data_IF_728380632727
#
_entry.id   IF_728380632727
#
_cell.length_a   1.000
_cell.length_b   1.000
_cell.length_c   1.000
_cell.angle_alpha   90.00
_cell.angle_beta   90.00
_cell.angle_gamma   90.00
#
_symmetry.space_group_name_H-M   'P 1'
#
loop_
_entity.id
_entity.type
_entity.pdbx_description
1 polymer ?
#
# COMPACT_ATOMS: atom_id res chain seq x y z
N UNK A 1 24.39 0.36 -31.53
CA UNK A 1 23.49 -0.40 -30.66
C UNK A 1 23.59 0.23 -29.09
N UNK A 2 21.64 1.04 -29.28
CA UNK A 2 20.93 1.45 -28.38
C UNK A 2 21.15 1.04 -27.12
N UNK A 3 22.43 0.83 -26.50
CA UNK A 3 21.83 -0.13 -24.65
C UNK A 3 21.36 0.39 -23.57
N UNK A 4 19.85 1.48 -24.20
CA UNK A 4 19.05 1.82 -23.35
C UNK A 4 18.74 0.88 -22.15
N UNK A 5 18.98 -0.47 -22.15
CA UNK A 5 18.56 -1.45 -21.60
C UNK A 5 18.86 -2.76 -21.06
N UNK A 6 18.71 -3.40 -20.32
CA UNK A 6 19.98 -4.65 -20.11
C UNK A 6 18.90 -5.33 -19.43
N UNK A 7 18.79 -7.10 -19.89
CA UNK A 7 18.01 -7.97 -19.09
C UNK A 7 18.72 -9.10 -18.42
N UNK A 8 18.18 -9.40 -17.36
CA UNK A 8 19.65 -10.84 -16.65
C UNK A 8 17.66 -11.64 -16.74
N UNK A 9 18.04 -12.97 -17.29
CA UNK A 9 17.30 -13.77 -17.08
C UNK A 9 17.50 -14.70 -15.89
N UNK A 10 18.59 -14.61 -15.43
CA UNK A 10 19.17 -15.15 -14.05
C UNK A 10 19.93 -14.37 -13.28
N UNK A 11 19.16 -14.38 -12.11
CA UNK A 11 19.53 -13.16 -10.81
C UNK A 11 21.06 -13.84 -10.18
N UNK A 12 21.17 -14.96 -10.30
CA UNK A 12 22.16 -15.85 -9.60
C UNK A 12 23.48 -15.74 -10.85
N UNK A 13 23.40 -15.34 -11.91
CA UNK A 13 24.22 -15.07 -13.10
C UNK A 13 24.54 -13.82 -12.87
N UNK A 14 23.89 -13.32 -12.53
CA UNK A 14 24.09 -11.66 -12.38
C UNK A 14 24.88 -11.22 -11.30
N UNK A 15 24.64 -11.84 -10.46
CA UNK A 15 25.87 -11.34 -8.91
C UNK A 15 26.96 -12.40 -8.58
N UNK A 16 27.05 -13.24 -9.19
CA UNK A 16 28.23 -13.88 -9.47
C UNK A 16 28.82 -13.44 -10.45
N UNK A 17 28.86 -12.94 -11.62
CA UNK A 17 29.71 -12.12 -12.99
C UNK A 17 30.02 -10.87 -12.19
N UNK A 18 29.03 -10.31 -11.01
CA UNK A 18 29.67 -8.55 -11.16
C UNK A 18 30.76 -8.41 -10.23
N UNK A 19 31.73 -9.18 -9.67
CA UNK A 19 32.76 -8.88 -9.13
C UNK A 19 34.01 -8.54 -10.29
N UNK A 20 33.67 -8.88 -11.57
CA UNK A 20 34.55 -8.90 -12.34
C UNK A 20 34.76 -7.26 -13.27
N UNK A 21 35.51 -6.59 -12.53
CA UNK A 21 35.74 -5.01 -12.68
C UNK A 21 35.90 -4.51 -14.25
N UNK A 22 36.61 -5.29 -14.97
CA UNK A 22 36.56 -4.99 -16.21
C UNK A 22 35.84 -5.12 -17.05
N UNK A 23 35.19 -6.33 -17.27
CA UNK A 23 33.64 -6.46 -18.06
C UNK A 23 33.00 -5.49 -18.27
N UNK A 24 32.57 -4.49 -17.25
CA UNK A 24 31.56 -3.39 -17.09
C UNK A 24 31.18 -1.99 -17.76
N UNK A 25 32.48 -1.58 -18.25
CA UNK A 25 32.27 -0.20 -18.48
C UNK A 25 31.34 0.37 -19.61
N UNK A 26 30.73 -0.91 -20.62
CA UNK A 26 29.85 -0.47 -21.22
C UNK A 26 28.63 -0.72 -20.33
N UNK A 27 28.62 -1.02 -19.56
CA UNK A 27 27.42 -1.05 -18.64
C UNK A 27 27.06 0.43 -18.05
N UNK A 28 27.91 1.45 -18.13
CA UNK A 28 27.85 3.09 -17.62
C UNK A 28 26.78 3.60 -17.90
N UNK A 29 26.03 3.27 -19.62
CA UNK A 29 25.33 4.09 -20.02
C UNK A 29 23.86 3.64 -19.95
N UNK A 30 23.73 2.29 -19.44
CA UNK A 30 22.59 1.39 -19.18
C UNK A 30 21.63 2.79 -18.35
N UNK A 31 20.43 2.59 -18.57
CA UNK A 31 19.35 3.83 -18.34
C UNK A 31 18.12 2.87 -17.23
N UNK A 32 18.22 1.93 -17.83
CA UNK A 32 17.14 0.50 -17.19
C UNK A 32 17.50 -0.88 -17.19
N UNK A 33 17.07 -1.06 -16.31
CA UNK A 33 18.25 -2.68 -15.75
C UNK A 33 17.08 -3.30 -15.42
N UNK A 34 16.43 -4.86 -15.98
CA UNK A 34 15.57 -6.03 -15.28
C UNK A 34 16.25 -6.86 -15.12
N UNK A 35 16.03 -7.44 -13.72
CA UNK A 35 16.29 -8.66 -13.24
C UNK A 35 15.14 -9.37 -12.61
N UNK A 36 15.52 -10.91 -13.25
CA UNK A 36 13.98 -12.16 -13.32
C UNK A 36 14.57 -13.10 -12.89
N UNK A 37 14.04 -13.29 -11.77
CA UNK A 37 14.28 -14.90 -11.46
C UNK A 37 14.20 -15.68 -11.95
N UNK A 38 14.73 -16.91 -11.85
CA UNK A 38 14.13 -18.37 -12.93
C UNK A 38 13.25 -19.23 -11.67
N UNK A 39 11.93 -19.95 -12.46
CA UNK A 39 11.12 -20.64 -11.93
C UNK A 39 11.40 -21.40 -10.41
N UNK A 40 12.90 -21.89 -11.51
CA UNK A 40 13.67 -23.08 -10.80
C UNK A 40 14.19 -22.64 -9.00
N UNK A 41 14.20 -21.84 -8.39
CA UNK A 41 15.14 -20.89 -7.62
C UNK A 41 14.22 -20.97 -6.52
N UNK A 42 14.07 -21.99 -5.87
CA UNK A 42 12.66 -21.99 -4.76
C UNK A 42 13.55 -21.68 -3.67
N UNK A 43 15.22 -22.02 -3.61
CA UNK A 43 15.28 -21.92 -1.70
C UNK A 43 16.85 -21.37 -1.43
N UNK A 44 17.33 -20.19 -2.43
CA UNK A 44 18.88 -19.94 -2.27
C UNK A 44 18.39 -18.51 -2.39
N UNK A 45 18.63 -17.63 -1.22
CA UNK A 45 19.12 -16.21 -1.20
C UNK A 45 19.95 -16.15 -2.18
N UNK A 46 20.24 -14.80 -2.65
CA UNK A 46 20.88 -14.85 -4.08
C UNK A 46 22.41 -14.12 -3.01
N UNK A 47 23.70 -15.07 -3.50
CA UNK A 47 24.79 -14.73 -2.84
C UNK A 47 25.29 -13.54 -3.08
N UNK A 48 25.36 -12.60 -2.60
CA UNK A 48 25.21 -10.79 -2.84
C UNK A 48 26.52 -10.75 -2.88
N UNK A 49 27.80 -10.48 -3.48
CA UNK A 49 28.57 -9.73 -3.62
C UNK A 49 28.94 -8.51 -3.79
N UNK A 50 28.49 -7.79 -2.94
CA UNK A 50 28.53 -6.22 -3.00
C UNK A 50 29.94 -5.53 -4.04
N UNK A 51 29.44 -5.40 -5.31
CA UNK A 51 30.28 -4.26 -6.63
C UNK A 51 30.99 -3.62 -5.35
N UNK A 52 32.76 -3.63 -5.29
CA UNK A 52 33.51 -2.81 -4.73
C UNK A 52 33.02 -0.97 -5.94
N UNK A 53 32.99 -1.20 -6.95
CA UNK A 53 32.83 -0.48 -7.96
C UNK A 53 31.24 -0.54 -8.48
N UNK A 54 30.49 0.43 -8.58
CA UNK A 54 29.36 0.32 -8.88
C UNK A 54 29.64 1.11 -10.38
N UNK A 55 28.65 -0.38 -11.61
CA UNK A 55 28.87 0.40 -12.68
C UNK A 55 27.97 1.07 -13.74
N UNK A 56 26.81 1.45 -12.82
CA UNK A 56 25.66 1.83 -13.58
C UNK A 56 25.49 3.33 -13.72
N UNK A 57 26.25 4.30 -13.79
CA UNK A 57 26.43 5.93 -13.16
C UNK A 57 25.12 6.34 -14.04
N UNK A 58 24.70 6.03 -15.25
CA UNK A 58 22.96 6.68 -15.50
C UNK A 58 21.79 5.57 -15.55
N UNK A 59 22.07 4.17 -14.50
CA UNK A 59 20.83 3.82 -14.43
C UNK A 59 19.70 4.54 -13.22
N UNK A 60 18.68 4.85 -14.14
CA UNK A 60 17.93 5.26 -13.20
C UNK A 60 16.24 4.40 -13.31
N UNK A 61 15.84 3.79 -13.85
CA UNK A 61 14.99 2.78 -13.87
C UNK A 61 14.98 0.89 -13.82
N UNK A 62 15.03 0.86 -12.30
CA UNK A 62 15.27 -0.82 -11.81
C UNK A 62 13.69 -1.68 -12.31
N UNK A 63 13.55 -3.16 -12.68
CA UNK A 63 12.33 -3.48 -12.44
C UNK A 63 13.17 -5.19 -12.19
N UNK A 64 12.83 -5.17 -11.11
CA UNK A 64 12.65 -6.61 -10.01
C UNK A 64 11.63 -7.53 -10.59
N UNK A 65 11.30 -8.84 -11.08
CA UNK A 65 10.90 -9.62 -10.79
C UNK A 65 10.72 -11.05 -10.50
N UNK A 66 9.80 -11.59 -9.81
CA UNK A 66 9.81 -12.83 -9.44
C UNK A 66 10.72 -13.09 -8.09
N UNK A 67 11.12 -11.99 -7.90
CA UNK A 67 12.65 -12.43 -6.47
C UNK A 67 11.50 -12.76 -5.34
N UNK A 68 12.45 -12.97 -4.65
CA UNK A 68 12.13 -12.84 -2.57
C UNK A 68 12.64 -11.49 -2.27
N UNK A 69 11.91 -11.19 -1.51
CA UNK A 69 11.30 -10.00 -0.77
C UNK A 69 13.49 -9.39 -0.33
N UNK A 70 13.70 -10.69 0.44
CA UNK A 70 15.05 -10.59 0.91
C UNK A 70 15.97 -10.33 0.11
N UNK A 71 16.04 -10.88 -1.01
CA UNK A 71 16.73 -10.31 -2.39
C UNK A 71 16.27 -8.50 -2.53
N UNK A 72 15.63 -8.68 -2.67
CA UNK A 72 14.83 -7.14 -3.21
C UNK A 72 15.90 -6.49 -2.39
N UNK A 73 15.44 -6.49 -0.83
CA UNK A 73 16.06 -5.58 -0.04
C UNK A 73 17.76 -5.70 -0.03
N UNK A 74 18.13 -6.54 -0.51
CA UNK A 74 19.78 -6.63 -0.39
C UNK A 74 20.12 -6.51 -1.71
N UNK A 75 19.65 -6.17 -2.69
CA UNK A 75 19.60 -5.26 -4.47
C UNK A 75 19.28 -3.95 -3.65
N UNK A 76 18.21 -3.43 -3.07
CA UNK A 76 17.99 -1.81 -3.32
C UNK A 76 18.99 -1.12 -2.34
N UNK A 77 19.77 -1.63 -1.40
CA UNK A 77 20.97 -1.15 -0.67
C UNK A 77 22.06 -0.54 -1.93
N UNK A 78 22.17 -0.91 -3.21
CA UNK A 78 23.10 -0.13 -3.98
C UNK A 78 22.24 0.39 -4.98
N UNK A 79 20.86 0.71 -5.07
CA UNK A 79 20.06 1.57 -5.98
C UNK A 79 20.42 3.27 -5.80
N UNK A 80 20.96 3.57 -4.82
CA UNK A 80 20.88 4.64 -3.86
C UNK A 80 20.20 5.81 -4.74
N UNK A 81 20.87 5.66 -6.47
CA UNK A 81 20.62 6.88 -7.06
C UNK A 81 19.46 6.81 -8.36
N UNK A 82 18.69 5.40 -8.46
CA UNK A 82 17.51 5.24 -9.16
C UNK A 82 16.21 6.18 -8.90
N UNK A 83 15.75 6.33 -9.72
CA UNK A 83 14.53 7.49 -10.09
C UNK A 83 12.71 6.38 -9.86
N UNK A 84 12.98 4.70 -10.56
CA UNK A 84 12.04 4.38 -10.43
C UNK A 84 12.46 2.71 -10.10
N UNK A 85 11.77 2.36 -9.65
CA UNK A 85 11.73 0.96 -9.01
C UNK A 85 10.84 0.27 -8.70
N UNK A 86 10.57 -0.88 -9.80
CA UNK A 86 9.18 -1.74 -9.61
C UNK A 86 9.77 -3.13 -9.50
N UNK A 87 8.91 -3.69 -8.46
CA UNK A 87 8.98 -4.75 -8.21
C UNK A 87 7.44 -5.94 -8.58
N UNK A 88 7.99 -6.86 -9.20
CA UNK A 88 6.61 -7.72 -9.18
C UNK A 88 6.71 -9.37 -8.86
N UNK A 89 5.59 -9.70 -8.77
CA UNK A 89 5.35 -10.75 -8.18
C UNK A 89 6.46 -11.31 -6.70
N UNK A 90 6.36 -10.18 -5.97
CA UNK A 90 7.68 -10.44 -5.04
C UNK A 90 7.20 -11.71 -4.08
N UNK A 91 8.17 -12.97 -4.15
CA UNK A 91 8.21 -13.94 -3.10
C UNK A 91 8.27 -13.80 -1.99
N UNK A 92 7.55 -13.93 -0.89
CA UNK A 92 7.80 -13.57 0.98
C UNK A 92 8.32 -15.09 1.31
N UNK A 93 7.81 -16.05 0.41
CA UNK A 93 8.03 -17.57 1.41
C UNK A 93 9.08 -17.27 2.58
N UNK A 94 8.79 -17.73 3.98
CA UNK A 94 9.74 -17.60 4.93
C UNK A 94 10.64 -16.75 5.69
N UNK A 95 9.95 -15.58 5.30
CA UNK A 95 10.33 -14.10 5.83
C UNK A 95 9.48 -13.47 7.19
N UNK A 96 9.73 -13.85 8.19
CA UNK A 96 9.03 -12.49 9.41
C UNK A 96 9.68 -11.37 9.10
N UNK A 97 9.20 -10.29 8.22
CA UNK A 97 9.79 -9.03 8.36
C UNK A 97 9.30 -7.76 9.00
N UNK A 98 9.94 -7.13 9.73
CA UNK A 98 9.17 -6.05 10.20
C UNK A 98 9.22 -4.84 9.28
N UNK A 99 8.11 -4.23 8.20
CA UNK A 99 7.98 -2.96 7.88
C UNK A 99 8.89 -2.91 5.99
N UNK A 100 8.06 -3.53 5.38
CA UNK A 100 8.98 -3.85 4.32
C UNK A 100 9.16 -2.31 3.46
N UNK A 101 8.47 -1.41 3.88
CA UNK A 101 8.75 0.11 3.26
C UNK A 101 9.71 0.74 3.86
N UNK A 102 10.45 0.47 4.98
CA UNK A 102 11.24 1.07 6.17
C UNK A 102 12.58 0.36 5.21
N UNK A 103 12.69 -0.38 4.14
CA UNK A 103 13.79 -1.16 3.44
C UNK A 103 14.01 -0.24 2.21
N UNK A 104 13.08 0.97 1.78
CA UNK A 104 13.07 1.44 0.84
C UNK A 104 13.82 3.12 1.26
N UNK A 105 13.94 3.91 2.62
CA UNK A 105 14.03 4.57 2.64
C UNK A 105 15.32 5.52 2.09
N UNK A 106 16.36 4.06 2.29
CA UNK A 106 17.87 4.90 1.54
C UNK A 106 17.47 5.55 0.12
N UNK A 107 16.30 4.94 -0.29
CA UNK A 107 16.31 5.46 -2.00
C UNK A 107 15.81 7.04 -2.34
N UNK A 108 16.99 8.21 -1.81
CA UNK A 108 16.48 9.33 -1.75
C UNK A 108 16.05 10.30 -3.28
N UNK A 109 16.62 9.54 -4.16
CA UNK A 109 16.11 10.32 -5.50
C UNK A 109 14.82 8.92 -6.14
N UNK A 110 14.19 8.73 -5.37
CA UNK A 110 12.95 7.73 -5.78
C UNK A 110 12.01 8.55 -6.09
N UNK A 111 11.53 8.32 -7.24
CA UNK A 111 9.82 8.84 -7.43
C UNK A 111 9.13 8.47 -8.05
N UNK A 112 9.30 6.57 -8.26
CA UNK A 112 7.91 5.66 -8.35
C UNK A 112 8.47 4.43 -7.65
N UNK A 113 7.98 3.80 -7.12
CA UNK A 113 8.09 2.69 -6.41
C UNK A 113 6.85 1.67 -6.81
N UNK A 114 6.79 0.78 -7.04
CA UNK A 114 5.96 -0.11 -7.59
C UNK A 114 6.24 -1.70 -6.62
N UNK A 115 5.42 -2.19 -5.64
CA UNK A 115 5.75 -3.30 -5.04
C UNK A 115 4.52 -4.33 -4.96
N UNK A 116 4.32 -5.20 -6.07
CA UNK A 116 3.69 -6.27 -6.45
C UNK A 116 3.88 -7.96 -5.56
N UNK A 117 3.26 -8.24 -4.76
CA UNK A 117 3.41 -9.41 -3.81
C UNK A 117 2.65 -10.23 -4.97
N UNK A 118 3.03 -10.71 -5.01
CA UNK A 118 2.60 -12.48 -5.77
C UNK A 118 1.35 -13.29 -4.93
N UNK A 119 1.47 -13.14 -3.61
CA UNK A 119 0.46 -13.28 -2.38
C UNK A 119 0.68 -12.37 -1.66
N UNK A 120 -0.51 -12.66 -0.73
CA UNK A 120 -0.90 -11.82 0.15
C UNK A 120 0.08 -11.39 1.46
N UNK A 121 1.13 -10.79 1.52
CA UNK A 121 2.00 -10.72 2.42
C UNK A 121 2.24 -10.17 3.31
N UNK A 122 1.33 -11.47 4.33
CA UNK A 122 1.40 -11.24 5.98
C UNK A 122 2.70 -10.62 6.49
N UNK A 123 2.40 -9.39 7.11
CA UNK A 123 3.49 -8.60 7.90
C UNK A 123 3.59 -9.09 9.06
N UNK A 124 2.81 -9.95 9.83
CA UNK A 124 2.74 -9.46 11.31
C UNK A 124 3.58 -10.85 11.91
N UNK A 125 4.37 -9.88 12.47
CA UNK A 125 5.25 -11.13 13.61
C UNK A 125 5.22 -10.03 14.54
N UNK A 126 4.41 -10.47 15.83
CA UNK A 126 4.07 -9.04 16.76
C UNK A 126 5.74 -9.25 17.45
N UNK A 127 6.58 -8.93 17.05
CA UNK A 127 8.31 -9.38 17.59
C UNK A 127 8.15 -7.51 17.83
N UNK A 128 7.70 -6.54 17.14
CA UNK A 128 7.95 -5.49 17.30
C UNK A 128 7.13 -4.43 18.61
N UNK A 129 6.71 -5.33 19.47
CA UNK A 129 6.30 -4.83 20.69
C UNK A 129 7.01 -4.37 21.88
N UNK A 130 8.43 -4.82 21.42
CA UNK A 130 9.77 -4.70 22.06
C UNK A 130 10.74 -3.53 22.32
N UNK A 131 10.48 -3.03 21.18
CA UNK A 131 11.60 -1.90 20.39
C UNK A 131 11.02 -0.63 20.06
N UNK A 132 10.98 0.04 21.51
CA UNK A 132 10.41 1.62 21.54
C UNK A 132 11.34 2.73 21.20
N UNK A 133 12.44 2.26 20.15
CA UNK A 133 13.68 2.90 19.89
C UNK A 133 14.03 3.43 18.38
N UNK A 134 13.32 2.53 17.47
CA UNK A 134 13.56 2.47 16.16
C UNK A 134 13.21 4.21 15.31
N UNK A 135 13.85 4.95 14.58
CA UNK A 135 13.32 5.40 13.74
C UNK A 135 12.68 5.06 12.85
N UNK A 136 11.28 6.35 13.03
CA UNK A 136 10.31 5.66 12.13
C UNK A 136 10.82 5.56 10.33
N UNK A 137 10.44 4.53 9.96
CA UNK A 137 10.88 4.42 8.51
C UNK A 137 9.82 6.21 7.48
N UNK A 138 11.01 6.50 6.98
CA UNK A 138 10.87 7.67 6.27
C UNK A 138 11.09 7.51 4.52
N UNK A 139 10.01 7.09 3.90
CA UNK A 139 9.95 7.07 2.42
C UNK A 139 10.56 8.46 1.75
N UNK A 140 11.45 8.45 0.88
CA UNK A 140 11.32 9.80 0.26
C UNK A 140 10.75 10.74 -0.10
N UNK A 141 10.74 12.31 0.10
CA UNK A 141 10.19 13.03 0.00
C UNK A 141 9.75 12.71 -1.61
N UNK A 142 10.51 12.66 -2.60
CA UNK A 142 11.11 12.57 -4.09
C UNK A 142 10.14 11.51 -4.36
N UNK A 143 9.04 11.20 -3.92
CA UNK A 143 8.31 10.09 -4.54
C UNK A 143 7.19 10.78 -4.66
N UNK A 144 6.58 10.35 -6.15
CA UNK A 144 5.45 11.07 -6.87
C UNK A 144 4.20 9.66 -7.11
N UNK A 145 4.69 8.55 -7.03
CA UNK A 145 4.04 7.69 -7.47
C UNK A 145 4.39 6.17 -6.54
N UNK A 146 3.35 5.47 -5.89
CA UNK A 146 3.33 4.83 -4.92
C UNK A 146 1.77 3.72 -5.08
N UNK A 147 2.65 2.22 -5.55
CA UNK A 147 1.64 1.31 -5.50
C UNK A 147 2.06 0.05 -5.02
N UNK A 148 1.30 -0.03 -3.83
CA UNK A 148 1.11 -1.15 -3.07
C UNK A 148 0.23 -2.23 -3.56
N UNK A 149 0.19 -4.14 -4.07
CA UNK A 149 -0.89 -4.43 -4.18
C UNK A 149 -0.26 -5.95 -3.15
N UNK A 150 -1.69 -6.52 -2.84
CA UNK A 150 -1.62 -7.80 -1.82
C UNK A 150 -0.72 -7.39 -0.80
N UNK A 151 -0.58 -6.27 0.02
CA UNK A 151 -0.28 -5.68 1.32
C UNK A 151 -1.66 -6.91 2.41
N UNK A 152 -1.28 -7.82 3.07
CA UNK A 152 -2.36 -8.16 3.76
C UNK A 152 -2.18 -7.31 5.29
N UNK A 153 -2.67 -7.46 5.78
CA UNK A 153 -3.44 -6.67 7.14
C UNK A 153 -3.41 -8.19 7.67
N UNK A 154 -3.18 -8.96 8.80
CA UNK A 154 -3.10 -10.24 9.92
C UNK A 154 -3.67 -9.45 10.45
N UNK A 155 -3.24 -8.54 10.91
CA UNK A 155 -3.36 -7.72 12.46
C UNK A 155 -5.01 -7.47 13.00
N UNK A 156 -5.45 -7.65 11.22
CA UNK A 156 -7.37 -7.31 11.37
C UNK A 156 -7.63 -8.57 12.09
N UNK A 157 -7.50 -9.99 11.35
CA UNK A 157 -7.91 -11.11 12.20
C UNK A 157 -8.19 -11.47 13.58
N UNK A 158 -7.36 -10.52 14.46
CA UNK A 158 -7.02 -10.26 15.72
C UNK A 158 -7.85 -9.21 16.24
N UNK A 159 -8.48 -8.30 15.57
CA UNK A 159 -9.20 -7.70 16.09
C UNK A 159 -10.43 -8.30 16.79
N UNK A 160 -10.48 -8.64 15.93
CA UNK A 160 -12.10 -9.76 16.69
C UNK A 160 -11.75 -10.49 17.60
N UNK A 161 -11.08 -10.71 17.99
CA UNK A 161 -10.66 -11.89 19.54
C UNK A 161 -9.91 -11.02 21.07
N UNK A 162 -10.32 -9.78 20.83
CA UNK A 162 -9.07 -9.02 21.70
C UNK A 162 -10.23 -7.80 22.38
N UNK A 163 -9.80 -7.94 24.00
CA UNK A 163 -10.48 -6.59 24.74
C UNK A 163 -9.41 -5.59 24.48
N UNK A 164 -9.78 -4.24 24.65
CA UNK A 164 -9.50 -2.75 24.44
C UNK A 164 -8.03 -2.52 24.60
N UNK A 165 -7.68 -3.03 25.40
CA UNK A 165 -5.93 -3.23 25.84
C UNK A 165 -5.31 -3.54 24.34
N UNK A 166 -5.77 -4.91 23.77
CA UNK A 166 -4.79 -5.51 22.71
C UNK A 166 -5.13 -4.74 21.38
N UNK A 167 -6.48 -3.99 21.31
CA UNK A 167 -7.28 -2.74 20.22
C UNK A 167 -5.91 -1.99 19.88
N UNK A 168 -5.48 -1.32 21.05
CA UNK A 168 -4.58 0.18 20.94
C UNK A 168 -2.74 -0.48 20.60
N UNK A 169 -2.31 -2.00 21.14
CA UNK A 169 -1.41 -2.67 20.49
C UNK A 169 -1.59 -3.32 19.28
N UNK A 170 -2.23 -3.62 18.87
CA UNK A 170 -2.93 -4.31 17.17
C UNK A 170 -2.50 -2.29 16.76
N UNK A 171 -3.52 -1.45 16.82
CA UNK A 171 -3.58 -0.27 16.18
C UNK A 171 -1.93 0.56 16.24
N UNK A 172 -1.28 -0.02 17.19
CA UNK A 172 0.03 0.61 16.95
C UNK A 172 0.91 0.18 16.13
N UNK A 173 0.97 -0.90 15.90
CA UNK A 173 1.26 -2.38 14.56
C UNK A 173 1.21 -1.64 12.99
N UNK A 174 -0.14 -1.67 13.34
CA UNK A 174 -0.51 -0.67 11.53
C UNK A 174 0.01 0.42 11.36
N UNK A 175 -0.05 1.21 12.34
CA UNK A 175 0.43 2.71 12.59
C UNK A 175 2.02 2.82 12.18
N UNK A 176 2.57 1.77 12.93
CA UNK A 176 4.12 1.98 12.23
C UNK A 176 4.12 1.03 10.93
N UNK A 177 3.23 0.03 10.33
CA UNK A 177 3.12 -0.47 9.09
C UNK A 177 2.76 0.97 8.10
N UNK A 178 1.96 2.26 8.05
CA UNK A 178 1.42 2.57 7.72
C UNK A 178 2.13 4.06 7.23
N UNK A 179 3.07 4.66 8.84
CA UNK A 179 4.04 5.38 9.27
C UNK A 179 4.66 6.25 7.99
N UNK A 180 4.92 5.08 7.15
CA UNK A 180 5.88 5.93 5.84
C UNK A 180 5.50 6.91 5.17
N UNK A 181 3.84 6.61 5.14
CA UNK A 181 2.84 7.61 4.32
C UNK A 181 2.77 9.01 4.32
N UNK A 182 2.69 9.22 5.62
CA UNK A 182 2.98 10.34 6.32
C UNK A 182 3.73 11.47 5.73
N UNK A 183 4.83 11.27 5.01
CA UNK A 183 5.95 11.92 4.58
C UNK A 183 5.38 12.41 3.07
N UNK A 184 4.60 11.46 2.75
CA UNK A 184 4.91 11.69 1.08
C UNK A 184 3.48 12.90 0.59
N UNK A 185 3.79 13.80 1.12
CA UNK A 185 3.25 15.59 0.67
C UNK A 185 3.02 15.45 -0.79
N UNK A 186 3.74 15.06 -1.56
CA UNK A 186 4.10 14.99 -3.11
C UNK A 186 3.52 14.05 -3.61
N UNK A 187 2.85 12.75 -2.96
CA UNK A 187 2.41 11.98 -3.67
C UNK A 187 0.94 12.46 -5.04
N UNK A 188 1.38 12.54 -6.39
CA UNK A 188 0.45 12.10 -7.15
C UNK A 188 -0.06 10.84 -7.78
N UNK A 189 -0.25 9.64 -7.08
CA UNK A 189 -0.61 8.67 -7.72
C UNK A 189 0.00 7.44 -6.27
N UNK A 190 -1.61 6.99 -5.59
CA UNK A 190 -1.67 6.07 -4.71
C UNK A 190 -2.55 4.61 -5.11
N UNK A 191 -1.49 3.99 -5.08
CA UNK A 191 -2.61 2.55 -5.32
C UNK A 191 -2.29 1.70 -4.03
N UNK A 192 -3.33 1.43 -3.16
CA UNK A 192 -2.95 0.63 -2.27
C UNK A 192 -4.67 -0.53 -2.24
N UNK A 193 -4.06 -1.96 -2.60
CA UNK A 193 -4.93 -2.67 -2.83
C UNK A 193 -4.61 -4.29 -2.01
N UNK A 194 -5.62 -4.79 -1.53
CA UNK A 194 -5.84 -5.49 -0.18
C UNK A 194 -5.15 -4.52 0.82
N UNK A 195 -5.69 -4.01 1.03
CA UNK A 195 -5.10 -3.36 2.57
C UNK A 195 -6.46 -3.09 3.34
N UNK A 196 -7.02 -3.95 4.57
CA UNK A 196 -7.99 -3.77 5.26
C UNK A 196 -8.75 -3.56 6.55
N UNK A 197 -7.73 -2.98 6.89
CA UNK A 197 -7.05 -2.95 8.35
C UNK A 197 -7.20 -1.44 8.77
N UNK A 198 -7.73 -0.66 7.95
CA UNK A 198 -7.70 1.18 7.96
C UNK A 198 -8.91 1.88 9.20
N UNK A 199 -7.68 1.59 10.49
CA UNK A 199 -8.66 2.56 11.74
C UNK A 199 -8.64 4.31 11.36
N UNK A 200 -9.47 4.41 11.67
CA UNK A 200 -9.82 6.38 11.72
C UNK A 200 -8.36 6.91 11.87
N UNK A 201 -7.59 6.27 12.38
CA UNK A 201 -6.33 7.09 12.87
C UNK A 201 -4.97 6.86 11.94
N UNK A 202 -5.45 5.82 10.97
CA UNK A 202 -4.60 5.34 9.63
C UNK A 202 -5.33 6.34 8.36
N UNK A 203 -6.35 6.55 8.52
CA UNK A 203 -6.91 7.65 7.46
C UNK A 203 -6.26 8.97 7.78
N UNK A 204 -6.15 9.29 8.99
CA UNK A 204 -6.57 10.86 9.53
C UNK A 204 -4.70 10.98 9.86
N UNK A 205 -4.05 10.64 10.22
CA UNK A 205 -2.37 10.82 10.49
C UNK A 205 -1.82 10.33 9.28
N UNK A 206 -1.62 8.84 8.26
CA UNK A 206 -0.94 8.46 7.51
C UNK A 206 -1.16 8.67 5.91
N UNK A 207 -2.58 8.78 5.57
CA UNK A 207 -3.48 9.23 4.39
C UNK A 207 -3.73 10.70 4.13
N UNK A 208 -4.44 11.35 5.19
CA UNK A 208 -4.58 12.99 4.64
C UNK A 208 -3.66 13.50 4.33
N UNK A 209 -2.09 13.22 5.07
CA UNK A 209 -1.31 13.88 4.69
C UNK A 209 -0.57 14.13 3.36
N UNK A 210 -0.92 12.66 2.46
CA UNK A 210 -0.63 12.83 1.10
C UNK A 210 -1.76 13.26 0.20
N UNK A 211 -2.97 13.17 0.43
CA UNK A 211 -4.19 13.81 -0.23
C UNK A 211 -4.23 14.78 -1.60
N UNK A 212 -3.56 16.08 -0.76
CA UNK A 212 -3.42 17.14 -1.48
C UNK A 212 -3.25 17.65 -2.82
N UNK A 213 -2.05 16.65 -3.39
CA UNK A 213 -1.73 16.61 -4.90
C UNK A 213 -1.91 15.29 -5.43
N UNK A 214 -2.44 14.28 -5.02
CA UNK A 214 -3.09 12.96 -5.31
C UNK A 214 -4.08 13.35 -6.80
N UNK A 215 -3.83 13.03 -7.79
CA UNK A 215 -4.32 12.82 -8.81
C UNK A 215 -5.03 11.89 -9.40
N UNK A 216 -4.42 10.51 -9.40
CA UNK A 216 -5.00 9.18 -9.34
C UNK A 216 -4.55 8.51 -7.73
N UNK A 217 -5.96 7.80 -7.29
CA UNK A 217 -6.25 6.88 -6.32
C UNK A 217 -6.86 5.92 -6.68
N UNK A 218 -6.25 4.92 -5.72
CA UNK A 218 -7.31 3.22 -6.11
C UNK A 218 -6.74 2.40 -5.14
N UNK A 219 -7.91 2.56 -3.99
CA UNK A 219 -8.24 1.38 -2.86
C UNK A 219 -9.14 0.44 -3.20
N UNK A 220 -8.77 -0.70 -2.84
CA UNK A 220 -8.84 -2.33 -3.32
C UNK A 220 -8.78 -2.90 -1.73
N UNK A 221 -9.95 -3.57 -1.84
CA UNK A 221 -10.16 -4.97 -0.18
C UNK A 221 -10.20 -4.24 0.82
N UNK A 222 -11.00 -3.34 1.21
CA UNK A 222 -11.76 -2.76 2.44
C UNK A 222 -13.06 -3.49 2.60
N UNK A 223 -12.92 -4.94 2.24
CA UNK A 223 -13.87 -6.12 2.19
C UNK A 223 -14.19 -6.14 3.53
N UNK A 224 -14.99 -5.92 4.47
CA UNK A 224 -14.88 -6.55 5.77
C UNK A 224 -15.45 -7.71 5.46
N UNK A 225 -14.68 -9.21 5.83
CA UNK A 225 -14.88 -10.22 6.77
C UNK A 225 -15.87 -9.74 8.04
N UNK A 226 -16.98 -9.64 7.92
CA UNK A 226 -17.57 -9.17 8.38
C UNK A 226 -17.43 -7.74 10.05
N UNK A 227 -16.41 -6.82 10.32
CA UNK A 227 -16.46 -6.28 10.88
C UNK A 227 -15.96 -4.80 10.47
N UNK A 228 -15.76 -4.52 9.28
CA UNK A 228 -15.90 -3.13 9.14
C UNK A 228 -17.16 -2.77 9.05
N UNK A 229 -18.07 -4.16 8.92
CA UNK A 229 -19.56 -3.87 8.74
C UNK A 229 -20.42 -3.55 10.05
N UNK A 230 -19.55 -3.85 11.16
CA UNK A 230 -19.89 -3.69 12.18
C UNK A 230 -18.96 -2.26 13.33
N UNK A 231 -18.17 -2.09 12.75
CA UNK A 231 -17.57 -0.34 13.23
C UNK A 231 -17.85 0.33 12.19
N UNK A 232 -18.76 0.47 11.20
CA UNK A 232 -19.47 1.00 10.44
C UNK A 232 -21.02 0.87 10.73
N UNK A 233 -21.85 0.40 11.62
CA UNK A 233 -22.69 0.41 12.31
C UNK A 233 -22.64 0.85 13.61
N UNK A 234 -24.20 2.21 13.89
CA UNK A 234 -24.56 2.19 15.45
C UNK A 234 -24.44 0.79 16.30
N UNK A 235 -24.27 0.52 16.63
CA UNK A 235 -25.12 -0.56 17.34
C UNK A 235 -26.09 0.34 18.46
N UNK A 236 -27.14 -0.11 18.52
CA UNK A 236 -28.51 0.30 19.38
C UNK A 236 -28.17 0.26 20.79
N UNK A 237 -28.25 1.24 21.75
CA UNK A 237 -27.48 1.09 22.93
C UNK A 237 -28.23 -0.26 23.94
N UNK A 238 -28.74 -0.99 23.70
CA UNK A 238 -29.87 -1.88 24.51
C UNK A 238 -29.00 -3.45 24.35
N UNK A 239 -27.99 -3.55 23.69
CA UNK A 239 -26.93 -4.55 23.88
C UNK A 239 -26.23 -4.50 25.03
N UNK A 240 -26.61 -4.87 26.18
CA UNK A 240 -25.83 -5.13 27.32
C UNK A 240 -24.51 -5.94 27.39
N UNK A 241 -24.13 -6.64 26.33
CA UNK A 241 -22.77 -7.24 26.28
C UNK A 241 -22.15 -6.52 25.82
N UNK A 242 -21.37 -4.92 25.32
CA UNK A 242 -20.61 -4.86 25.19
C UNK A 242 -19.43 -4.90 25.77
N UNK A 243 -18.19 -5.68 25.94
CA UNK A 243 -17.39 -5.20 27.02
C UNK A 243 -16.51 -4.07 26.56
N UNK A 244 -16.89 -2.67 25.77
CA UNK A 244 -16.30 -1.27 25.47
C UNK A 244 -17.01 -0.53 26.63
N UNK A 245 -15.99 0.45 27.54
CA UNK A 245 -17.19 1.43 28.01
C UNK A 245 -17.27 2.70 27.13
N UNK A 246 -18.16 3.00 27.15
CA UNK A 246 -18.35 4.40 26.21
C UNK A 246 -17.53 5.26 25.85
N UNK A 247 -16.37 5.51 26.37
CA UNK A 247 -15.14 6.14 26.04
C UNK A 247 -13.99 5.29 25.35
N UNK A 248 -14.28 4.31 25.25
CA UNK A 248 -13.23 3.12 24.55
C UNK A 248 -13.63 2.58 23.12
N UNK A 249 -14.95 3.15 23.53
CA UNK A 249 -15.80 3.00 21.54
C UNK A 249 -15.80 3.90 20.91
N UNK A 250 -15.64 5.21 20.75
CA UNK A 250 -14.83 6.50 20.44
C UNK A 250 -13.83 6.04 18.97
N UNK A 251 -13.24 5.84 19.01
CA UNK A 251 -11.99 5.95 17.86
C UNK A 251 -12.65 4.74 16.71
N UNK A 252 -12.83 3.64 17.38
CA UNK A 252 -13.34 2.79 16.46
C UNK A 252 -14.86 3.23 15.23
N UNK A 253 -15.94 4.06 16.09
CA UNK A 253 -16.98 4.66 15.01
C UNK A 253 -16.76 6.29 13.87
N UNK A 254 -15.07 6.34 14.09
CA UNK A 254 -15.00 7.24 13.55
C UNK A 254 -14.31 7.44 12.28
N UNK A 255 -14.91 5.90 11.66
CA UNK A 255 -13.61 5.92 10.51
C UNK A 255 -14.23 6.52 9.10
N UNK A 256 -15.63 6.50 9.07
CA UNK A 256 -16.13 7.60 8.10
C UNK A 256 -16.20 8.48 7.72
N UNK A 257 -15.89 9.18 9.09
CA UNK A 257 -16.00 10.50 9.80
C UNK A 257 -14.55 10.87 9.14
N UNK A 258 -13.34 10.11 9.46
CA UNK A 258 -12.01 9.77 8.79
C UNK A 258 -12.04 9.84 7.08
N UNK A 259 -12.63 8.59 6.86
CA UNK A 259 -12.54 8.43 5.20
C UNK A 259 -13.29 9.83 5.11
N UNK A 260 -14.59 10.58 5.15
CA UNK A 260 -15.09 11.90 4.47
C UNK A 260 -14.17 13.20 4.66
N UNK A 261 -13.14 12.94 5.70
CA UNK A 261 -12.06 13.64 6.05
C UNK A 261 -11.04 14.38 5.13
N UNK A 262 -10.82 12.44 4.54
CA UNK A 262 -9.86 12.18 3.72
C UNK A 262 -10.31 12.60 2.03
N UNK A 263 -11.46 12.48 1.74
CA UNK A 263 -12.15 12.66 0.46
C UNK A 263 -11.96 14.23 0.25
N UNK A 264 -12.86 14.71 1.27
CA UNK A 264 -12.66 16.19 1.42
C UNK A 264 -11.34 16.72 0.76
N UNK A 265 -10.23 16.45 1.17
CA UNK A 265 -9.13 16.61 0.87
C UNK A 265 -8.65 16.27 -0.43
N UNK A 266 -9.52 15.71 -1.57
CA UNK A 266 -8.65 14.99 -2.40
C UNK A 266 -8.95 16.31 -3.56
N UNK A 267 -8.35 17.43 -3.09
CA UNK A 267 -8.52 18.68 -4.04
C UNK A 267 -7.87 18.31 -5.76
N UNK A 268 -7.08 17.54 -5.93
CA UNK A 268 -6.43 17.58 -7.66
C UNK A 268 -6.78 16.33 -7.91
N UNK A 269 -8.15 15.54 -7.52
CA UNK A 269 -8.12 14.26 -8.00
C UNK A 269 -8.77 14.20 -9.57
N UNK A 270 -8.04 13.62 -10.29
CA UNK A 270 -8.85 13.19 -11.73
C UNK A 270 -9.15 11.82 -11.97
N UNK A 271 -8.99 10.91 -11.20
CA UNK A 271 -9.44 9.53 -11.31
C UNK A 271 -9.49 9.04 -9.61
N UNK A 272 -10.53 7.99 -9.10
CA UNK A 272 -10.82 7.53 -8.02
C UNK A 272 -11.50 5.99 -8.81
N UNK A 273 -10.35 4.87 -8.17
CA UNK A 273 -10.95 3.55 -8.05
C UNK A 273 -11.15 3.41 -6.76
N UNK A 274 -12.21 2.53 -6.94
CA UNK A 274 -12.80 1.73 -5.40
C UNK A 274 -12.62 -0.17 -5.73
N UNK A 275 -12.17 -0.70 -4.92
CA UNK A 275 -12.53 -2.01 -5.39
C UNK A 275 -12.55 -3.06 -3.90
N UNK A 276 -13.69 -3.55 -3.84
CA UNK A 276 -14.51 -4.28 -3.05
C UNK A 276 -14.54 -3.28 -1.54
N UNK A 277 -15.00 -2.20 -1.69
CA UNK A 277 -15.11 -0.87 -0.48
C UNK A 277 -16.25 -0.87 -0.07
N UNK A 278 -16.47 -1.09 1.10
CA UNK A 278 -17.27 -0.91 2.19
C UNK A 278 -17.73 0.55 2.60
N UNK A 279 -18.81 1.15 2.17
CA UNK A 279 -19.74 2.68 2.06
C UNK A 279 -21.14 2.61 3.47
N UNK A 280 -21.47 3.91 3.97
CA UNK A 280 -22.06 4.39 4.39
C UNK A 280 -22.55 5.90 3.76
N UNK A 281 -23.68 6.58 4.68
CA UNK A 281 -24.46 7.89 4.17
C UNK A 281 -23.35 9.09 3.52
N UNK A 282 -22.32 8.67 5.06
CA UNK A 282 -21.46 9.50 5.48
C UNK A 282 -20.26 9.70 3.83
N UNK A 283 -19.86 8.32 3.31
CA UNK A 283 -18.92 8.15 2.70
C UNK A 283 -19.43 8.86 1.53
N UNK A 284 -21.00 7.84 1.08
CA UNK A 284 -21.61 8.59 -0.11
C UNK A 284 -21.59 9.74 -0.37
N UNK A 285 -22.13 10.74 0.63
CA UNK A 285 -22.36 12.24 0.01
C UNK A 285 -20.49 12.55 0.71
N UNK A 286 -19.42 12.34 0.50
CA UNK A 286 -18.28 12.50 0.74
C UNK A 286 -17.85 12.33 -1.45
N UNK A 287 -18.48 11.24 -2.30
CA UNK A 287 -18.08 11.08 -3.74
C UNK A 287 -19.33 11.90 -4.06
N UNK A 288 -20.55 12.49 -4.03
CA UNK A 288 -21.08 13.35 -4.54
C UNK A 288 -20.64 14.54 -4.13
N UNK A 289 -19.58 15.10 -3.32
CA UNK A 289 -19.21 16.22 -3.64
C UNK A 289 -17.98 16.30 -4.57
N UNK A 290 -17.26 14.92 -4.69
CA UNK A 290 -15.84 14.87 -5.76
C UNK A 290 -16.60 14.64 -7.17
N UNK A 291 -18.28 14.46 -7.06
CA UNK A 291 -18.09 14.15 -8.59
C UNK A 291 -18.78 15.37 -8.86
N UNK A 292 -19.41 16.13 -8.37
CA UNK A 292 -19.98 17.58 -8.62
C UNK A 292 -19.00 18.67 -9.02
N UNK A 293 -17.88 18.50 -8.24
CA UNK A 293 -17.15 19.56 -8.65
C UNK A 293 -15.79 19.48 -9.59
N UNK A 294 -15.78 18.27 -10.16
CA UNK A 294 -14.67 18.26 -11.37
C UNK A 294 -15.24 17.44 -12.62
N UNK A 295 -15.93 16.99 -12.79
CA UNK A 295 -15.87 16.10 -14.08
C UNK A 295 -15.29 14.23 -13.71
N UNK A 296 -15.26 14.24 -12.41
CA UNK A 296 -14.59 13.23 -11.63
C UNK A 296 -14.42 11.86 -12.47
N UNK A 297 -13.54 11.20 -13.20
CA UNK A 297 -14.18 9.47 -13.40
C UNK A 297 -13.63 8.46 -11.90
N UNK A 298 -15.54 8.45 -11.43
CA UNK A 298 -15.50 7.35 -10.76
C UNK A 298 -15.82 5.74 -10.71
N UNK A 299 -14.77 5.03 -10.52
CA UNK A 299 -14.89 3.61 -11.08
C UNK A 299 -14.67 3.15 -9.72
N UNK A 300 -16.36 2.60 -9.55
CA UNK A 300 -16.46 1.24 -8.59
C UNK A 300 -16.80 -0.16 -9.15
N UNK A 301 -15.92 -0.92 -8.61
CA UNK A 301 -16.32 -2.70 -9.07
C UNK A 301 -16.87 -3.32 -8.49
N UNK A 302 -16.43 -3.16 -6.88
CA UNK A 302 -17.25 -4.14 -6.14
C UNK A 302 -17.28 -3.25 -5.18
N UNK A 303 -18.66 -2.87 -4.42
CA UNK A 303 -19.00 -2.78 -3.18
C UNK A 303 -20.24 -2.92 -1.80
N UNK A 304 -19.97 -2.68 -1.10
CA UNK A 304 -20.88 -2.70 0.02
C UNK A 304 -21.72 -1.80 1.03
N UNK A 305 -23.05 -1.60 0.68
CA UNK A 305 -23.39 -0.33 1.03
C UNK A 305 -24.49 -0.23 2.24
N UNK A 306 -24.10 0.48 2.74
CA UNK A 306 -24.73 0.24 4.51
C UNK A 306 -25.74 1.74 5.05
N UNK A 307 -27.03 1.69 4.59
CA UNK A 307 -27.45 3.27 4.31
C UNK A 307 -28.89 2.97 4.18
N UNK A 308 -29.92 3.81 4.60
CA UNK A 308 -31.06 4.19 4.31
C UNK A 308 -31.62 3.60 2.81
N UNK A 309 -33.19 3.34 2.40
CA UNK A 309 -33.58 3.10 1.01
C UNK A 309 -33.43 4.25 0.11
N UNK A 310 -32.91 5.51 0.65
CA UNK A 310 -33.48 6.46 -0.08
C UNK A 310 -31.54 6.95 -0.60
N UNK A 311 -30.66 6.71 -0.06
CA UNK A 311 -29.24 6.46 -0.04
C UNK A 311 -28.91 5.48 -1.04
N UNK A 312 -29.58 4.32 -0.90
CA UNK A 312 -29.51 3.15 -2.18
C UNK A 312 -30.08 3.65 -3.78
N UNK A 313 -31.03 4.16 -3.61
CA UNK A 313 -31.48 4.53 -5.39
C UNK A 313 -30.46 5.92 -5.53
N UNK A 314 -29.69 6.72 -4.63
CA UNK A 314 -28.90 7.80 -4.94
C UNK A 314 -27.87 7.13 -5.75
N UNK A 315 -26.83 5.95 -4.93
CA UNK A 315 -26.38 5.17 -5.13
C UNK A 315 -26.60 4.36 -6.64
N UNK A 316 -27.39 4.47 -6.90
CA UNK A 316 -27.52 3.05 -8.36
C UNK A 316 -27.20 4.61 -9.15
N UNK A 317 -28.15 5.53 -9.12
CA UNK A 317 -28.28 6.95 -9.98
C UNK A 317 -26.66 6.88 -10.41
N UNK A 318 -25.71 7.66 -9.25
CA UNK A 318 -24.44 8.06 -9.58
C UNK A 318 -24.11 6.66 -10.36
N UNK A 319 -23.69 5.22 -9.79
CA UNK A 319 -23.37 4.10 -10.65
C UNK A 319 -23.94 4.13 -12.43
N UNK A 320 -25.02 4.45 -12.40
CA UNK A 320 -25.53 4.70 -14.16
C UNK A 320 -24.68 5.78 -14.91
N UNK A 321 -24.14 6.45 -13.95
CA UNK A 321 -23.59 7.88 -14.80
C UNK A 321 -21.94 6.99 -15.10
N UNK A 322 -21.66 6.98 -14.24
CA UNK A 322 -19.97 6.31 -14.01
C UNK A 322 -19.85 5.61 -14.45
N UNK A 323 -19.73 4.72 -14.18
CA UNK A 323 -19.66 2.96 -14.22
C UNK A 323 -20.31 1.86 -14.95
N UNK A 324 -18.94 1.17 -15.16
CA UNK A 324 -19.15 0.47 -16.42
C UNK A 324 -19.80 -1.04 -16.11
N UNK A 325 -19.38 -1.01 -14.94
CA UNK A 325 -19.61 -2.61 -13.92
C UNK A 325 -19.89 -2.40 -12.91
N UNK A 326 -20.57 -2.74 -11.63
CA UNK A 326 -20.28 -2.15 -10.48
C UNK A 326 -21.60 -3.76 -9.60
N UNK A 327 -20.65 -4.44 -8.84
CA UNK A 327 -21.59 -5.71 -8.34
C UNK A 327 -21.78 -4.92 -6.80
N UNK A 328 -22.97 -4.62 -6.67
CA UNK A 328 -23.28 -3.74 -5.32
C UNK A 328 -23.81 -4.86 -4.32
N UNK A 329 -23.38 -5.06 -3.19
CA UNK A 329 -24.68 -6.22 -2.11
C UNK A 329 -24.30 -5.27 -1.01
N UNK A 330 -25.87 -5.00 -1.06
CA UNK A 330 -26.99 -4.09 0.08
C UNK A 330 -26.93 -4.99 1.71
N UNK A 331 -26.75 -4.45 2.30
CA UNK A 331 -26.54 -4.86 3.67
C UNK A 331 -27.75 -4.11 4.88
#
# INVERSE_FOLDING_TARGET
MDHDWIRFLDSMFFFKCMPNHYAFNHLRHTRRLRITARKDQSHYAIPMCIPEVYPYIRLSRVDLERMYLVDIIDVVKWLVHIQELRCTDILTDGMTQNNVLASFTGLRRLRVLHLHFYSPCDHGNYAFLISRNRARPVLPSTLKDLQITNLYDSEEQLLNELRPQHWMRIEGALMIKYSPLQSLVNLETLILHSCSAFTARIWRECLIPCASNLRYLSLGGLRSQGHNAALLTPTPANNTTSFWTTDEEAPVRDISNAIHDFFTNLVHLDYLHLEDFTMDSIILDSLRSLESNRGLNIHLISATFQGNACDIIDLEDMIDRHVAYCDITFR
#
